data_IF_666988165657
#
_entry.id   IF_666988165657
#
_cell.length_a   1.000
_cell.length_b   1.000
_cell.length_c   1.000
_cell.angle_alpha   90.00
_cell.angle_beta   90.00
_cell.angle_gamma   90.00
#
_symmetry.space_group_name_H-M   'P 1'
#
loop_
_entity.id
_entity.type
_entity.pdbx_description
1 polymer ?
#
# COMPACT_ATOMS: atom_id res chain seq x y z
N UNK A 1 3.83 -3.21 -15.28
CA UNK A 1 2.51 -1.71 -15.59
C UNK A 1 3.47 -0.59 -14.47
N UNK A 2 3.89 0.53 -14.62
CA UNK A 2 4.65 1.11 -14.02
C UNK A 2 3.79 2.02 -12.61
N UNK A 3 4.96 1.79 -11.62
CA UNK A 3 4.10 2.26 -10.12
C UNK A 3 3.51 3.57 -10.14
N UNK A 4 2.07 3.51 -9.80
CA UNK A 4 1.61 5.03 -9.99
C UNK A 4 0.21 5.12 -9.08
N UNK A 5 -0.04 6.12 -8.25
CA UNK A 5 -0.55 6.86 -7.37
C UNK A 5 -2.08 6.46 -7.85
N UNK A 6 -3.05 7.01 -7.47
CA UNK A 6 -4.53 7.25 -7.90
C UNK A 6 -4.70 8.83 -8.05
N UNK A 7 -4.99 9.26 -8.96
CA UNK A 7 -5.80 10.33 -9.09
C UNK A 7 -5.92 11.22 -7.87
N UNK A 8 -5.85 12.35 -7.68
CA UNK A 8 -5.74 13.43 -6.01
C UNK A 8 -7.33 13.86 -6.45
N UNK A 9 -8.18 13.46 -6.87
CA UNK A 9 -9.89 13.36 -6.95
C UNK A 9 -10.54 11.80 -7.15
N UNK A 10 -9.78 10.91 -7.28
CA UNK A 10 -10.40 9.63 -7.66
C UNK A 10 -11.18 9.45 -6.10
N UNK A 11 -12.45 9.12 -6.39
CA UNK A 11 -13.33 8.30 -5.47
C UNK A 11 -12.85 6.88 -4.54
N UNK A 12 -12.02 7.52 -3.52
CA UNK A 12 -11.38 6.61 -2.29
C UNK A 12 -11.63 6.12 -0.88
N UNK A 13 -11.54 5.18 -0.54
CA UNK A 13 -12.37 4.33 0.33
C UNK A 13 -11.13 5.38 1.60
N UNK A 14 -11.33 5.28 2.68
CA UNK A 14 -10.61 5.94 4.02
C UNK A 14 -10.15 4.38 4.81
N UNK A 15 -8.52 4.33 4.36
CA UNK A 15 -7.72 3.93 5.40
C UNK A 15 -7.10 4.48 6.39
N UNK A 16 -7.82 4.10 7.88
CA UNK A 16 -7.66 4.75 9.07
C UNK A 16 -6.56 4.30 9.39
N UNK A 17 -5.46 4.77 9.81
CA UNK A 17 -4.26 4.02 10.15
C UNK A 17 -3.73 4.04 12.26
N UNK A 18 -3.54 2.96 13.02
CA UNK A 18 -4.04 3.38 14.19
C UNK A 18 -2.97 2.40 15.33
N UNK A 19 -2.82 2.68 16.24
CA UNK A 19 -1.87 2.15 16.99
C UNK A 19 -2.54 1.34 18.40
N UNK A 20 -2.18 0.72 18.90
CA UNK A 20 -3.28 0.04 20.53
C UNK A 20 -3.76 0.97 21.07
N UNK A 21 -2.45 2.22 21.49
CA UNK A 21 -2.55 3.22 22.30
C UNK A 21 -3.57 4.22 21.69
N UNK A 22 -3.90 4.52 20.58
CA UNK A 22 -4.52 5.33 20.23
C UNK A 22 -5.94 4.34 19.38
N UNK A 23 -6.28 3.48 19.99
CA UNK A 23 -7.60 2.83 19.02
C UNK A 23 -8.75 2.96 20.33
N UNK A 24 -8.45 3.18 21.66
CA UNK A 24 -9.78 3.49 22.82
C UNK A 24 -10.49 5.20 21.88
N UNK A 25 -9.44 5.56 21.85
CA UNK A 25 -9.57 7.34 21.61
C UNK A 25 -10.46 7.44 19.96
N UNK A 26 -10.12 6.63 19.29
CA UNK A 26 -10.95 6.33 17.57
C UNK A 26 -12.24 6.06 18.27
N UNK A 27 -11.89 4.87 18.84
CA UNK A 27 -13.46 3.58 19.13
C UNK A 27 -14.62 4.52 19.92
N UNK A 28 -14.21 5.52 20.71
CA UNK A 28 -14.87 6.74 21.24
C UNK A 28 -15.47 7.67 20.12
N UNK A 29 -14.74 8.01 19.25
CA UNK A 29 -15.02 8.93 17.97
C UNK A 29 -15.80 8.33 16.75
N UNK A 30 -15.71 7.27 16.74
CA UNK A 30 -16.08 6.55 15.47
C UNK A 30 -17.45 6.50 15.47
N UNK A 31 -18.10 6.08 13.84
CA UNK A 31 -19.45 5.80 13.16
C UNK A 31 -19.70 4.29 14.79
N UNK A 32 -20.61 4.32 15.80
CA UNK A 32 -20.82 3.38 16.41
C UNK A 32 -20.95 2.08 16.28
N UNK A 33 -21.68 1.94 14.18
CA UNK A 33 -21.07 0.43 13.64
C UNK A 33 -20.07 0.07 13.52
N UNK A 34 -19.15 1.10 13.34
CA UNK A 34 -17.57 0.50 13.18
C UNK A 34 -16.93 0.32 14.21
N UNK A 35 -17.16 1.35 15.22
CA UNK A 35 -16.38 0.86 16.70
C UNK A 35 -17.08 -0.64 17.12
N UNK A 36 -18.55 -0.87 17.14
CA UNK A 36 -18.91 -2.40 17.18
C UNK A 36 -18.43 -3.47 16.43
N UNK A 37 -18.14 -3.38 14.78
CA UNK A 37 -17.57 -4.13 14.33
C UNK A 37 -16.16 -4.29 14.44
N UNK A 38 -15.03 -2.81 14.87
CA UNK A 38 -13.81 -3.19 14.87
C UNK A 38 -13.94 -3.80 16.74
N UNK A 39 -14.90 -3.80 17.45
CA UNK A 39 -14.97 -4.72 18.64
C UNK A 39 -14.92 -6.10 18.47
N UNK A 40 -15.98 -6.44 17.57
CA UNK A 40 -16.36 -7.97 17.24
C UNK A 40 -15.47 -8.64 16.29
N UNK A 41 -14.71 -8.05 15.58
CA UNK A 41 -13.57 -8.53 15.06
C UNK A 41 -12.58 -8.55 15.63
N UNK A 42 -12.40 -8.31 16.47
CA UNK A 42 -11.14 -8.50 18.07
C UNK A 42 -9.88 -7.79 16.84
N UNK A 43 -10.73 -6.51 16.55
CA UNK A 43 -9.27 -5.76 15.76
C UNK A 43 -8.87 -4.93 17.21
N UNK A 44 -7.32 -5.11 17.22
CA UNK A 44 -6.41 -4.59 18.16
C UNK A 44 -5.27 -3.49 17.64
N UNK A 45 -5.25 -3.35 16.41
CA UNK A 45 -4.71 -2.36 15.90
C UNK A 45 -2.69 -2.87 16.23
N UNK A 46 -2.94 -4.41 15.96
CA UNK A 46 -1.59 -5.35 16.04
C UNK A 46 -0.84 -4.59 14.52
N UNK A 47 1.12 -4.89 14.80
CA UNK A 47 1.53 -4.30 13.15
C UNK A 47 0.86 -5.55 12.31
N UNK A 48 0.46 -4.66 10.84
CA UNK A 48 0.28 -5.05 9.64
C UNK A 48 -1.42 -5.48 9.95
N UNK A 49 -2.40 -5.72 11.00
CA UNK A 49 -3.59 -6.41 11.21
C UNK A 49 -4.40 -5.04 10.55
N UNK A 50 -5.32 -5.86 9.53
CA UNK A 50 -6.35 -4.96 8.31
C UNK A 50 -7.86 -5.24 9.26
N UNK A 51 -8.66 -4.56 9.48
CA UNK A 51 -10.07 -4.45 9.45
C UNK A 51 -10.81 -3.85 8.30
N UNK A 52 -11.80 -4.33 7.26
CA UNK A 52 -12.57 -3.53 6.86
C UNK A 52 -13.66 -3.55 7.52
N UNK A 53 -14.04 -2.05 7.15
CA UNK A 53 -15.47 -1.58 7.41
C UNK A 53 -16.53 -1.80 6.91
N UNK A 54 -17.81 -2.49 7.23
CA UNK A 54 -18.91 -2.73 6.51
C UNK A 54 -19.79 -1.58 6.28
N UNK A 55 -19.63 -1.11 4.88
CA UNK A 55 -20.74 0.36 4.14
C UNK A 55 -21.67 -0.56 3.61
N UNK A 56 -22.97 0.35 3.16
CA UNK A 56 -24.07 -0.31 2.68
C UNK A 56 -24.40 -1.28 1.84
N UNK A 57 -25.14 -2.32 1.69
CA UNK A 57 -25.12 -3.19 0.52
C UNK A 57 -24.06 -3.89 0.77
N UNK A 58 -22.95 -4.20 1.79
CA UNK A 58 -21.99 -5.33 1.38
C UNK A 58 -20.77 -4.78 1.15
N UNK A 59 -20.75 -3.28 0.98
CA UNK A 59 -19.56 -3.23 -0.07
C UNK A 59 -18.73 -2.29 1.14
N UNK A 60 -17.48 -2.05 1.13
CA UNK A 60 -16.53 -1.53 2.36
C UNK A 60 -16.62 -0.31 2.48
N UNK A 61 -17.00 0.28 3.69
CA UNK A 61 -16.61 1.80 4.09
C UNK A 61 -15.91 2.88 4.08
N UNK A 62 -14.81 1.98 4.58
CA UNK A 62 -13.36 2.14 4.65
C UNK A 62 -12.44 0.96 5.43
N UNK A 63 -11.07 1.00 6.06
CA UNK A 63 -10.73 0.06 6.45
C UNK A 63 -9.91 1.06 7.75
N UNK A 64 -9.83 -0.44 8.67
CA UNK A 64 -8.35 0.18 9.85
C UNK A 64 -7.30 -0.54 9.28
N UNK A 65 -5.90 -0.05 9.85
CA UNK A 65 -5.02 -0.81 9.72
C UNK A 65 -4.42 -0.66 11.25
N UNK A 66 -3.51 -1.75 11.90
CA UNK A 66 -2.72 -1.90 12.29
C UNK A 66 -1.49 -1.68 12.41
N UNK A 67 -0.78 -0.09 13.27
CA UNK A 67 1.19 -0.09 13.34
C UNK A 67 1.66 -0.91 14.16
N UNK A 68 0.81 -1.26 15.16
CA UNK A 68 1.50 -1.83 16.50
C UNK A 68 2.17 -1.04 17.83
N UNK A 69 2.50 -1.43 18.60
CA UNK A 69 3.13 -0.57 19.36
C UNK A 69 3.78 0.81 19.29
N UNK A 70 3.60 1.30 19.96
CA UNK A 70 4.82 2.89 19.66
C UNK A 70 6.48 2.25 19.59
N UNK A 71 6.50 1.44 20.94
CA UNK A 71 7.59 1.14 21.35
C UNK A 71 8.22 0.28 20.06
N UNK A 72 7.58 -0.23 19.06
CA UNK A 72 8.08 -1.06 18.02
C UNK A 72 8.14 -0.46 16.54
N UNK A 73 8.53 1.24 16.81
CA UNK A 73 8.07 1.82 15.76
C UNK A 73 9.65 2.00 15.00
N UNK A 74 9.10 1.97 14.12
CA UNK A 74 10.82 1.89 12.79
C UNK A 74 11.32 0.42 12.75
N UNK A 75 10.91 -0.41 13.18
CA UNK A 75 11.05 -2.22 13.06
C UNK A 75 10.78 -2.37 11.42
N UNK A 76 9.83 -1.72 10.85
CA UNK A 76 9.21 -1.99 10.04
C UNK A 76 9.33 -0.12 8.84
N UNK A 77 10.42 0.10 8.04
CA UNK A 77 10.69 1.12 7.52
C UNK A 77 9.14 1.42 6.68
N UNK A 78 8.52 0.18 5.79
CA UNK A 78 7.49 0.39 4.64
C UNK A 78 6.53 -0.25 6.05
N UNK A 79 5.45 0.31 6.79
CA UNK A 79 4.69 0.14 7.54
C UNK A 79 3.29 -0.13 6.74
N UNK A 80 3.11 0.29 5.70
CA UNK A 80 2.19 0.28 4.66
C UNK A 80 2.33 -0.75 3.72
N UNK A 81 2.94 -1.08 3.55
CA UNK A 81 3.33 -2.15 2.19
C UNK A 81 2.58 -3.27 2.33
N UNK A 82 2.23 -4.01 3.99
CA UNK A 82 1.24 -4.99 4.09
C UNK A 82 -0.34 -4.62 3.60
N UNK A 83 -0.91 -2.92 3.83
CA UNK A 83 -2.23 -2.59 3.39
C UNK A 83 -2.41 -2.98 2.08
N UNK A 84 -1.02 -2.51 1.48
CA UNK A 84 -1.48 -2.63 -0.30
C UNK A 84 -1.57 -3.81 -1.05
N UNK A 85 -1.08 -5.19 -0.59
CA UNK A 85 -1.41 -6.62 -0.64
C UNK A 85 -2.65 -7.14 0.01
N UNK A 86 -3.28 -6.25 1.09
CA UNK A 86 -4.37 -6.69 1.68
C UNK A 86 -5.78 -6.28 1.64
N UNK A 87 -5.91 -4.76 1.18
CA UNK A 87 -7.01 -4.36 0.81
C UNK A 87 -7.71 -5.05 -0.46
N UNK A 88 -9.04 -4.95 -1.01
CA UNK A 88 -9.28 -5.41 -1.69
C UNK A 88 -8.94 -4.86 -3.20
N UNK A 89 -9.16 -5.63 -4.21
CA UNK A 89 -8.35 -5.71 -5.45
C UNK A 89 -9.21 -4.44 -6.37
N UNK A 90 -8.24 -3.39 -6.83
CA UNK A 90 -8.91 -2.66 -7.63
C UNK A 90 -9.40 -1.02 -6.91
N UNK A 91 -9.60 -1.38 -6.11
CA UNK A 91 -10.35 -0.68 -5.07
C UNK A 91 -9.19 0.86 -4.50
N UNK A 92 -9.11 1.83 -4.35
CA UNK A 92 -8.88 3.63 -4.57
C UNK A 92 -8.69 3.83 -2.47
N UNK A 93 -7.59 3.96 -2.06
CA UNK A 93 -7.51 4.31 -0.93
C UNK A 93 -7.06 5.49 -0.50
N UNK A 94 -7.71 6.34 0.28
CA UNK A 94 -6.58 7.69 0.94
C UNK A 94 -6.35 7.36 2.59
N UNK A 95 -4.89 8.01 3.29
CA UNK A 95 -5.08 7.19 4.53
C UNK A 95 -4.81 8.84 5.02
N UNK A 96 -5.62 7.87 6.29
CA UNK A 96 -5.73 9.07 7.29
C UNK A 96 -4.98 8.43 8.71
N UNK A 97 -4.46 9.46 9.58
CA UNK A 97 -4.14 9.12 10.71
C UNK A 97 -2.15 8.70 10.54
N UNK A 98 -1.76 9.43 9.73
CA UNK A 98 -0.04 9.19 9.33
C UNK A 98 1.09 9.99 10.13
N UNK A 99 0.44 10.50 11.18
CA UNK A 99 1.37 11.40 12.08
C UNK A 99 2.20 10.61 12.46
N UNK A 100 2.18 9.27 12.98
CA UNK A 100 3.09 8.53 13.52
C UNK A 100 4.00 7.31 13.05
N UNK A 101 4.37 7.90 11.54
CA UNK A 101 4.86 7.26 10.46
C UNK A 101 5.34 8.17 9.51
N UNK A 102 6.61 8.03 8.18
CA UNK A 102 6.90 8.75 7.61
C UNK A 102 6.07 8.66 6.52
N UNK A 103 5.29 9.67 5.62
CA UNK A 103 4.46 9.57 5.29
C UNK A 103 5.26 9.31 3.66
N UNK A 104 6.58 9.86 2.83
CA UNK A 104 7.10 9.51 2.08
C UNK A 104 7.64 7.82 1.76
N UNK A 105 7.95 7.23 3.03
CA UNK A 105 8.36 5.82 3.47
C UNK A 105 7.05 5.43 3.38
N UNK A 106 6.14 5.37 4.07
CA UNK A 106 4.70 4.98 3.81
C UNK A 106 4.07 4.93 2.29
N UNK A 107 4.26 6.07 1.36
CA UNK A 107 4.02 6.22 0.13
C UNK A 107 4.53 5.17 -0.93
N UNK A 108 6.14 5.12 -0.84
CA UNK A 108 6.69 4.12 -1.08
C UNK A 108 6.95 2.76 -1.22
N UNK A 109 6.56 2.46 0.59
CA UNK A 109 6.01 1.24 0.87
C UNK A 109 5.21 0.73 0.06
N UNK A 110 3.99 1.23 -0.18
CA UNK A 110 3.45 1.20 -0.66
C UNK A 110 2.82 0.86 -2.55
N UNK A 111 3.87 1.37 -3.14
CA UNK A 111 3.87 1.70 -4.41
C UNK A 111 4.61 -0.05 -4.51
N UNK A 112 6.17 -0.21 -3.79
CA UNK A 112 7.09 -1.33 -3.83
C UNK A 112 6.30 -2.68 -3.47
N UNK A 113 4.97 -2.58 -2.56
CA UNK A 113 4.32 -3.77 -2.83
C UNK A 113 3.54 -4.35 -3.31
N UNK A 114 3.29 -3.50 -4.89
CA UNK A 114 2.88 -3.39 -5.79
C UNK A 114 3.27 -4.25 -7.16
N UNK A 115 4.67 -4.23 -7.15
CA UNK A 115 5.62 -5.39 -7.99
C UNK A 115 5.24 -6.62 -7.48
N UNK A 116 5.30 -7.07 -9.40
CA UNK A 116 4.78 -8.47 -9.51
C UNK A 116 5.86 -8.34 -10.91
N UNK A 117 6.83 -9.80 -11.17
CA UNK A 117 7.42 -9.91 -12.06
C UNK A 117 6.69 -11.11 -12.29
N UNK A 118 5.82 -11.28 -13.51
CA UNK A 118 4.85 -12.15 -14.37
C UNK A 118 5.18 -12.19 -15.67
N UNK A 119 6.09 -11.86 -15.94
CA UNK A 119 7.16 -11.82 -17.22
C UNK A 119 6.98 -13.43 -18.15
N UNK A 120 7.12 -14.25 -17.27
CA UNK A 120 7.72 -15.82 -17.62
C UNK A 120 6.28 -16.45 -16.71
N UNK A 121 5.23 -16.14 -16.34
CA UNK A 121 3.83 -17.11 -15.84
C UNK A 121 2.88 -16.54 -17.01
N UNK A 122 1.74 -17.57 -17.14
CA UNK A 122 0.39 -17.31 -17.98
C UNK A 122 -0.54 -16.38 -17.71
N UNK A 123 -0.96 -15.57 -18.90
CA UNK A 123 -1.47 -14.60 -17.92
C UNK A 123 -3.24 -15.09 -17.49
N UNK A 124 -2.93 -15.28 -16.18
CA UNK A 124 -4.11 -15.48 -15.47
C UNK A 124 -5.02 -14.07 -15.39
N UNK A 125 -6.47 -14.33 -14.17
CA UNK A 125 -6.83 -13.32 -13.79
C UNK A 125 -5.75 -12.25 -12.80
N UNK A 126 -5.01 -11.52 -13.06
CA UNK A 126 -4.28 -10.88 -12.29
C UNK A 126 -5.24 -9.62 -11.39
N UNK A 127 -5.34 -10.18 -10.19
CA UNK A 127 -5.64 -9.43 -9.09
C UNK A 127 -5.01 -7.91 -9.35
N UNK A 128 -5.73 -6.75 -9.87
CA UNK A 128 -5.33 -5.02 -9.49
C UNK A 128 -4.91 -4.74 -7.90
N UNK A 129 -3.79 -4.98 -7.99
CA UNK A 129 -3.53 -3.92 -6.30
C UNK A 129 -4.73 -3.18 -5.64
N UNK A 130 -4.70 -2.98 -4.63
CA UNK A 130 -5.14 -1.85 -3.93
C UNK A 130 -4.18 -0.37 -4.40
N UNK A 131 -5.28 0.70 -5.03
CA UNK A 131 -4.28 1.62 -5.10
C UNK A 131 -4.22 2.73 -4.36
N UNK A 132 -3.12 3.57 -3.85
CA UNK A 132 -3.32 4.51 -2.96
C UNK A 132 -3.41 6.09 -3.70
N UNK A 133 -3.87 6.89 -3.11
CA UNK A 133 -3.89 8.45 -3.81
C UNK A 133 -2.80 8.55 -2.64
N UNK A 134 -2.00 9.60 -3.05
CA UNK A 134 -0.56 10.51 -2.91
C UNK A 134 -1.42 11.36 -1.50
N UNK A 135 -0.35 10.52 -0.20
CA UNK A 135 -0.67 11.77 0.97
C UNK A 135 -0.14 13.13 0.77
N UNK A 136 -0.74 13.98 1.06
CA UNK A 136 -0.95 15.30 1.51
C UNK A 136 0.91 15.98 1.82
N UNK A 137 1.11 16.64 0.90
CA UNK A 137 2.29 16.96 1.44
C UNK A 137 4.11 16.07 0.75
N UNK A 138 3.51 14.60 0.71
CA UNK A 138 4.67 14.07 -0.38
C UNK A 138 4.80 14.35 -2.16
N UNK A 139 5.91 14.29 -2.17
CA UNK A 139 6.17 15.10 -3.82
C UNK A 139 5.81 13.62 -4.18
N UNK A 140 4.67 13.24 -5.41
CA UNK A 140 3.61 12.30 -5.78
C UNK A 140 5.05 11.57 -6.99
N UNK A 141 5.63 12.92 -7.70
CA UNK A 141 6.33 12.30 -8.64
C UNK A 141 8.03 11.75 -8.23
N UNK A 142 8.30 12.20 -7.53
CA UNK A 142 9.48 11.98 -6.84
C UNK A 142 9.62 10.81 -6.34
N UNK A 143 8.54 10.51 -5.79
CA UNK A 143 8.16 8.80 -5.25
C UNK A 143 8.10 7.60 -6.02
N UNK A 144 6.69 8.18 -7.70
CA UNK A 144 6.87 6.95 -8.55
C UNK A 144 7.94 7.24 -9.64
N UNK A 145 8.74 8.10 -9.64
CA UNK A 145 10.35 7.77 -10.16
C UNK A 145 11.42 6.79 -9.09
N UNK A 146 11.34 7.02 -7.93
CA UNK A 146 12.22 6.09 -7.05
C UNK A 146 11.53 4.51 -7.29
N UNK A 147 10.10 4.59 -7.35
CA UNK A 147 9.80 3.26 -7.01
C UNK A 147 9.65 2.77 -8.70
N UNK A 148 9.38 3.64 -9.42
CA UNK A 148 9.93 2.98 -11.35
C UNK A 148 11.26 2.57 -11.59
N UNK A 149 12.06 3.06 -10.95
CA UNK A 149 13.60 2.86 -11.01
C UNK A 149 13.67 1.29 -10.09
N UNK A 150 13.39 1.46 -8.93
CA UNK A 150 13.25 0.14 -8.56
C UNK A 150 12.90 -1.28 -8.69
N UNK A 151 11.52 -0.84 -9.40
CA UNK A 151 10.98 -1.72 -10.74
C UNK A 151 11.54 -2.37 -11.81
N UNK A 152 12.11 -1.41 -12.48
CA UNK A 152 13.29 -1.77 -13.86
C UNK A 152 14.15 -2.34 -12.62
N UNK A 153 15.20 -2.14 -11.55
CA UNK A 153 16.12 -2.69 -11.55
C UNK A 153 15.97 -3.94 -10.73
N UNK A 154 14.56 -4.48 -9.95
CA UNK A 154 14.03 -5.56 -10.09
C UNK A 154 13.86 -6.64 -11.20
N UNK A 155 13.18 -5.60 -12.39
CA UNK A 155 13.48 -6.45 -13.54
C UNK A 155 14.06 -7.42 -13.87
N UNK A 156 14.97 -6.04 -14.18
CA UNK A 156 16.71 -6.81 -14.82
C UNK A 156 17.41 -7.79 -14.21
N UNK A 157 16.96 -7.65 -12.51
CA UNK A 157 17.76 -8.58 -11.52
C UNK A 157 16.81 -10.31 -12.00
N UNK A 158 15.69 -10.40 -11.80
CA UNK A 158 14.60 -11.08 -11.85
C UNK A 158 14.41 -12.20 -13.06
N UNK A 159 14.94 -11.07 -14.19
CA UNK A 159 15.30 -11.58 -15.95
C UNK A 159 16.31 -12.21 -16.14
N UNK A 160 15.73 -14.13 -15.87
CA UNK A 160 17.03 -15.16 -16.27
C UNK A 160 17.88 -14.72 -16.99
N UNK A 161 19.18 -15.00 -16.26
CA UNK A 161 20.28 -14.97 -17.55
C UNK A 161 20.70 -15.37 -18.71
N UNK A 162 19.61 -16.27 -19.19
CA UNK A 162 19.47 -16.47 -20.53
C UNK A 162 18.74 -15.20 -21.64
N UNK A 163 18.22 -14.57 -20.62
CA UNK A 163 16.86 -13.62 -21.29
C UNK A 163 17.67 -11.78 -21.25
N UNK A 164 18.69 -11.86 -19.68
CA UNK A 164 19.27 -10.79 -19.88
C UNK A 164 20.96 -11.01 -19.87
N UNK A 165 21.45 -10.99 -21.03
CA UNK A 165 22.58 -11.13 -21.43
C UNK A 165 22.84 -9.82 -21.74
N UNK A 166 24.16 -9.95 -22.24
CA UNK A 166 25.11 -8.30 -22.55
C UNK A 166 24.45 -7.68 -22.87
N UNK A 167 23.87 -7.90 -24.41
CA UNK A 167 23.34 -7.44 -25.61
C UNK A 167 21.77 -7.01 -24.85
N UNK A 168 20.88 -8.00 -24.00
CA UNK A 168 19.55 -7.44 -23.49
C UNK A 168 20.13 -6.73 -22.50
N UNK A 169 21.20 -6.28 -21.77
CA UNK A 169 21.39 -4.93 -20.93
C UNK A 169 21.46 -3.76 -21.33
N UNK A 170 22.62 -3.93 -21.98
CA UNK A 170 22.95 -2.50 -23.35
C UNK A 170 21.76 -2.12 -23.76
N UNK A 171 20.72 -2.96 -24.33
CA UNK A 171 19.47 -2.36 -24.64
C UNK A 171 19.00 -1.92 -23.28
N UNK A 172 18.56 -2.33 -22.69
CA UNK A 172 17.78 -1.98 -21.35
C UNK A 172 18.32 -0.51 -20.63
N UNK A 173 19.57 -0.85 -21.09
CA UNK A 173 20.51 1.31 -20.75
C UNK A 173 20.11 2.36 -21.73
N UNK A 174 19.86 1.72 -22.78
CA UNK A 174 20.25 2.29 -23.99
C UNK A 174 18.69 3.23 -24.19
N UNK A 175 17.68 2.61 -23.62
CA UNK A 175 16.17 2.58 -23.66
C UNK A 175 16.08 3.38 -22.75
N UNK A 176 16.84 3.73 -21.46
CA UNK A 176 16.41 4.58 -20.28
C UNK A 176 17.28 5.80 -20.77
N UNK A 177 18.33 5.97 -21.58
CA UNK A 177 19.07 7.45 -21.85
C UNK A 177 18.16 8.20 -22.69
#
# INVERSE_FOLDING_TARGET
MPPRFADADAPALTLRVLRPETLPDWRAKAPPAHAAWAAATDFAARAGELCLLPGPEGRPDGALFGLGPAAEAGRHRFALARAAASLPAGSVWRVAGLEAVDEADAALGWLLAAYRFDRYRTPGRMATSARLVAPAGVDATRIETIAEAEFLTRDLINTPACDMGPAALEAAFRDLA
#
